data_IF_719859688284
#
_entry.id   IF_719859688284
#
_cell.length_a   1.000
_cell.length_b   1.000
_cell.length_c   1.000
_cell.angle_alpha   90.00
_cell.angle_beta   90.00
_cell.angle_gamma   90.00
#
_symmetry.space_group_name_H-M   'P 1'
#
loop_
_entity.id
_entity.type
_entity.pdbx_description
1 polymer ?
#
# COMPACT_ATOMS: atom_id res chain seq x y z
N UNK A 1 13.31 -6.07 3.81
CA UNK A 1 12.51 -4.91 3.92
C UNK A 1 11.13 -5.84 4.70
N UNK A 2 11.28 -5.36 5.75
CA UNK A 2 9.95 -6.28 6.82
C UNK A 2 8.96 -5.83 6.68
N UNK A 3 8.03 -6.58 6.96
CA UNK A 3 6.50 -6.91 7.03
C UNK A 3 5.96 -5.45 7.99
N UNK A 4 6.63 -5.52 9.01
CA UNK A 4 5.82 -4.33 9.53
C UNK A 4 6.64 -2.95 9.27
N UNK A 5 7.67 -2.43 8.44
CA UNK A 5 8.14 -1.05 8.17
C UNK A 5 7.39 -1.04 6.38
N UNK A 6 7.22 -2.38 5.75
CA UNK A 6 5.72 -1.77 4.89
C UNK A 6 4.43 -1.72 4.90
N UNK A 7 3.88 -1.84 6.31
CA UNK A 7 2.73 -1.88 6.76
C UNK A 7 3.14 -0.05 7.30
N UNK A 8 3.54 -0.11 7.82
CA UNK A 8 4.00 1.57 8.16
C UNK A 8 4.07 2.63 7.03
N UNK A 9 4.34 2.56 6.18
CA UNK A 9 4.98 2.94 4.52
C UNK A 9 3.29 2.84 4.12
N UNK A 10 2.22 2.12 4.31
CA UNK A 10 1.11 1.73 3.28
C UNK A 10 0.16 2.56 4.14
N UNK A 11 -0.03 2.67 5.57
CA UNK A 11 -0.75 3.67 6.52
C UNK A 11 -0.16 5.69 6.21
N UNK A 12 1.15 5.44 6.52
CA UNK A 12 1.68 6.67 6.15
C UNK A 12 1.13 7.17 4.59
N UNK A 13 1.37 6.63 3.72
CA UNK A 13 0.93 6.78 2.17
C UNK A 13 -0.76 6.94 1.83
N UNK A 14 -1.21 6.07 2.90
CA UNK A 14 -3.08 6.05 3.10
C UNK A 14 -3.33 7.87 3.73
N UNK A 15 -2.83 7.85 4.45
CA UNK A 15 -2.96 9.43 5.03
C UNK A 15 -2.75 10.35 4.31
N UNK A 16 -1.47 10.17 4.14
CA UNK A 16 -0.93 10.80 2.67
C UNK A 16 -1.97 10.86 1.53
N UNK A 17 -2.81 10.11 0.98
CA UNK A 17 -3.37 10.04 0.01
C UNK A 17 -5.16 10.61 0.25
N UNK A 18 -5.77 9.97 1.94
CA UNK A 18 -6.79 10.57 2.11
C UNK A 18 -6.34 12.28 2.07
N UNK A 19 -5.51 13.03 2.63
CA UNK A 19 -5.27 14.52 3.27
C UNK A 19 -5.20 15.22 1.30
N UNK A 20 -4.91 14.65 -0.01
CA UNK A 20 -4.91 14.91 -1.19
C UNK A 20 -6.34 14.79 -1.78
N UNK A 21 -7.23 13.85 -1.21
CA UNK A 21 -8.59 13.43 -1.56
C UNK A 21 -9.30 14.66 -1.05
N UNK A 22 -8.58 14.63 0.19
CA UNK A 22 -9.71 15.90 0.50
C UNK A 22 -9.54 17.38 0.46
N UNK A 23 -8.50 17.59 -0.14
CA UNK A 23 -7.64 19.31 -0.53
C UNK A 23 -7.96 19.09 -2.30
N UNK A 24 -7.75 17.77 -2.88
CA UNK A 24 -8.06 18.42 -4.61
C UNK A 24 -9.04 17.26 -5.12
N UNK A 25 -10.07 16.41 -4.01
CA UNK A 25 -10.81 15.53 -4.55
C UNK A 25 -10.22 14.73 -5.25
N UNK A 26 -10.93 13.18 -5.26
CA UNK A 26 -10.48 11.42 -4.96
C UNK A 26 -10.08 11.37 -7.29
N UNK A 27 -10.71 12.25 -7.93
CA UNK A 27 -11.10 12.90 -9.30
C UNK A 27 -9.72 13.41 -9.55
N UNK A 28 -8.96 13.94 -8.59
CA UNK A 28 -7.68 14.85 -9.08
C UNK A 28 -6.62 14.19 -9.65
N UNK A 29 -5.54 14.33 -10.28
CA UNK A 29 -4.84 13.84 -10.98
C UNK A 29 -4.19 13.03 -9.81
N UNK A 30 -3.50 14.11 -8.76
CA UNK A 30 -2.69 13.75 -7.53
C UNK A 30 -3.41 12.83 -6.69
N UNK A 31 -4.66 12.84 -6.53
CA UNK A 31 -5.35 11.72 -5.27
C UNK A 31 -5.09 10.50 -6.59
N UNK A 32 -5.22 10.32 -7.69
CA UNK A 32 -4.99 9.10 -8.43
C UNK A 32 -3.78 8.48 -8.33
N UNK A 33 -2.62 9.40 -8.91
CA UNK A 33 -1.11 8.96 -8.59
C UNK A 33 -1.14 8.48 -7.02
N UNK A 34 -1.42 9.43 -6.08
CA UNK A 34 -1.43 8.12 -4.81
C UNK A 34 -2.12 7.69 -4.31
N UNK A 35 -3.44 7.14 -5.27
CA UNK A 35 -4.25 6.08 -5.02
C UNK A 35 -3.46 4.90 -5.99
N UNK A 36 -2.54 4.85 -7.10
CA UNK A 36 -2.22 3.90 -7.49
C UNK A 36 -0.40 3.42 -6.68
N UNK A 37 -0.06 4.32 -6.12
CA UNK A 37 1.01 4.51 -5.80
C UNK A 37 0.80 3.50 -4.07
N UNK A 38 -0.23 3.34 -3.45
CA UNK A 38 -0.75 2.97 -2.01
C UNK A 38 -1.30 1.51 -2.89
N UNK A 39 -2.00 1.80 -4.16
CA UNK A 39 -2.27 -0.35 -4.57
C UNK A 39 -0.73 -0.37 -4.98
N UNK A 40 0.37 -0.28 -5.60
CA UNK A 40 1.47 -0.61 -5.40
C UNK A 40 2.16 -1.18 -4.26
N UNK A 41 1.99 -0.57 -3.19
CA UNK A 41 2.49 -1.28 -1.77
C UNK A 41 1.59 -2.07 -1.33
N UNK A 42 0.45 -1.99 -1.42
CA UNK A 42 -0.34 -3.03 -1.04
C UNK A 42 -0.63 -4.58 -1.80
N UNK A 43 -0.40 -4.15 -3.18
CA UNK A 43 0.09 -5.63 -3.60
C UNK A 43 1.67 -5.99 -2.93
N UNK A 44 2.38 -5.93 -3.10
CA UNK A 44 3.75 -6.12 -2.71
C UNK A 44 3.90 -6.29 -1.34
N UNK A 45 2.79 -5.65 -0.07
CA UNK A 45 2.63 -6.58 1.02
C UNK A 45 1.98 -7.88 0.62
N UNK A 46 0.93 -7.85 -0.47
CA UNK A 46 0.36 -9.51 -0.75
C UNK A 46 1.04 -10.22 -1.00
N UNK A 47 1.88 -9.70 -2.55
CA UNK A 47 3.34 -11.02 -2.62
C UNK A 47 4.05 -11.10 -1.36
N UNK A 48 4.54 -10.74 -0.31
CA UNK A 48 5.33 -10.54 0.62
C UNK A 48 4.25 -11.72 1.21
N UNK A 49 3.08 -11.48 1.86
CA UNK A 49 2.76 -12.43 2.68
C UNK A 49 1.96 -14.06 1.75
N UNK A 50 1.63 -13.39 0.72
CA UNK A 50 1.56 -15.07 -0.05
C UNK A 50 2.98 -15.64 -0.21
N UNK A 51 4.06 -15.45 -0.67
CA UNK A 51 5.20 -15.75 -0.35
C UNK A 51 5.57 -16.49 0.95
N UNK A 52 4.89 -16.20 2.18
CA UNK A 52 5.42 -16.15 3.83
C UNK A 52 4.23 -17.51 3.85
N UNK A 53 3.26 -17.35 3.71
CA UNK A 53 2.26 -18.26 3.50
C UNK A 53 2.77 -20.02 2.87
N UNK A 54 2.82 -19.87 1.54
CA UNK A 54 3.54 -20.80 0.53
C UNK A 54 4.84 -21.72 1.28
N UNK A 55 5.52 -21.04 1.93
CA UNK A 55 6.86 -21.58 2.34
C UNK A 55 6.03 -22.13 4.08
N UNK A 56 5.00 -22.14 4.45
CA UNK A 56 4.74 -22.63 5.79
C UNK A 56 3.97 -24.21 4.94
N UNK A 57 3.49 -24.33 4.17
CA UNK A 57 3.02 -25.74 3.34
C UNK A 57 3.74 -26.46 3.15
N UNK A 58 5.11 -26.35 2.88
CA UNK A 58 5.91 -27.04 2.60
C UNK A 58 6.99 -27.18 3.24
N UNK A 59 6.75 -27.92 4.59
CA UNK A 59 7.37 -28.68 5.67
C UNK A 59 6.37 -29.70 6.26
#
# INVERSE_FOLDING_TARGET
MNKETLLDIIEAKRTELLNVAFENGLTSPLAIEYSQELDRLLNLYDELHIQSLKKVQVK
#
